data_IF_472312598553
#
_entry.id   IF_472312598553
#
_cell.length_a   1.000
_cell.length_b   1.000
_cell.length_c   1.000
_cell.angle_alpha   90.00
_cell.angle_beta   90.00
_cell.angle_gamma   90.00
#
_symmetry.space_group_name_H-M   'P 1'
#
loop_
_entity.id
_entity.type
_entity.pdbx_description
1 polymer ?
#
# COMPACT_ATOMS: atom_id res chain seq x y z
N UNK A 1 -28.62 16.29 -10.22
CA UNK A 1 -27.63 16.14 -10.27
C UNK A 1 -27.42 14.71 -10.80
N UNK A 2 -26.89 14.27 -11.85
CA UNK A 2 -26.42 12.81 -11.87
C UNK A 2 -25.04 12.19 -10.63
N UNK A 3 -25.44 10.76 -10.59
CA UNK A 3 -24.11 10.50 -9.28
C UNK A 3 -23.14 9.77 -10.24
N UNK A 4 -21.60 10.86 -9.37
CA UNK A 4 -21.14 10.38 -10.21
C UNK A 4 -20.26 9.28 -9.66
N UNK A 5 -20.12 8.37 -10.52
CA UNK A 5 -19.51 6.96 -10.53
C UNK A 5 -18.30 6.82 -10.68
N UNK A 6 -17.25 6.32 -9.64
CA UNK A 6 -15.68 6.21 -9.89
C UNK A 6 -15.43 4.44 -9.14
N UNK A 7 -14.56 3.65 -10.12
CA UNK A 7 -14.47 2.46 -10.04
C UNK A 7 -13.10 2.05 -10.51
N UNK A 8 -12.07 1.33 -9.70
CA UNK A 8 -10.87 0.95 -9.68
C UNK A 8 -10.61 -0.07 -10.62
N UNK A 9 -9.79 -0.38 -11.49
CA UNK A 9 -9.59 -1.78 -12.28
C UNK A 9 -8.18 -1.95 -12.10
N UNK A 10 -8.01 -3.05 -12.22
CA UNK A 10 -6.20 -3.65 -12.32
C UNK A 10 -6.45 -4.06 -13.88
N UNK A 11 -5.64 -3.56 -14.51
CA UNK A 11 -5.30 -4.18 -16.11
C UNK A 11 -5.03 -5.52 -16.08
N UNK A 12 -5.35 -5.95 -17.56
CA UNK A 12 -5.58 -7.57 -17.69
C UNK A 12 -4.31 -8.58 -18.15
N UNK A 13 -2.90 -6.89 -17.77
CA UNK A 13 -1.52 -7.96 -18.04
C UNK A 13 -0.74 -7.79 -16.83
N UNK A 14 -1.77 -6.85 -15.81
CA UNK A 14 -1.29 -7.02 -14.02
C UNK A 14 -0.69 -5.79 -13.66
N UNK A 15 0.09 -5.74 -12.54
CA UNK A 15 -0.08 -4.40 -12.04
C UNK A 15 1.14 -4.71 -10.99
N UNK A 16 1.81 -3.05 -10.19
CA UNK A 16 2.36 -2.88 -9.14
C UNK A 16 1.69 -3.62 -8.06
N UNK A 17 2.31 -4.68 -7.14
CA UNK A 17 2.31 -4.50 -5.44
C UNK A 17 2.53 -4.20 -5.23
N UNK A 18 2.51 -3.45 -3.52
CA UNK A 18 3.09 -2.26 -3.16
C UNK A 18 2.98 -2.95 -1.45
N UNK A 19 4.24 -2.13 -0.71
CA UNK A 19 4.02 -2.64 0.60
C UNK A 19 4.55 -1.29 1.46
N UNK A 20 3.33 -0.48 2.01
CA UNK A 20 4.58 0.69 2.85
C UNK A 20 4.61 -0.58 4.60
N UNK A 21 5.70 0.28 5.25
CA UNK A 21 5.86 0.07 6.42
C UNK A 21 6.06 1.22 7.47
N UNK A 22 6.42 0.84 8.63
CA UNK A 22 6.56 2.17 9.37
C UNK A 22 8.37 2.02 10.02
N UNK A 23 8.83 2.68 9.73
CA UNK A 23 10.38 2.18 10.36
C UNK A 23 10.44 3.37 11.27
N UNK A 24 11.58 3.26 12.09
CA UNK A 24 12.53 4.34 13.29
C UNK A 24 13.68 4.74 12.64
N UNK A 25 13.34 6.20 12.16
CA UNK A 25 15.08 6.64 11.82
C UNK A 25 15.99 6.43 13.18
N UNK A 26 17.37 6.09 12.68
CA UNK A 26 18.20 5.67 13.88
C UNK A 26 18.59 6.79 14.92
N UNK A 27 18.41 7.94 14.13
CA UNK A 27 18.38 9.45 15.13
C UNK A 27 16.94 9.95 15.30
N UNK A 28 15.73 9.19 15.82
CA UNK A 28 14.38 9.47 16.69
C UNK A 28 14.96 9.98 17.59
N UNK A 29 14.52 11.72 17.81
CA UNK A 29 14.49 11.85 19.11
C UNK A 29 13.20 10.81 20.11
N UNK A 30 12.70 10.95 20.01
CA UNK A 30 11.53 10.21 20.71
C UNK A 30 11.28 8.34 20.36
N UNK A 31 12.43 7.60 20.37
CA UNK A 31 12.26 6.20 19.76
C UNK A 31 11.18 5.34 21.16
N UNK A 32 11.02 5.26 21.71
CA UNK A 32 10.10 5.14 23.41
C UNK A 32 8.55 5.39 23.08
N UNK A 33 8.38 6.28 22.52
CA UNK A 33 6.54 6.86 21.73
C UNK A 33 6.71 6.48 20.69
N UNK A 34 7.52 6.49 19.81
CA UNK A 34 7.46 5.66 18.72
C UNK A 34 7.11 4.24 18.28
N UNK A 35 7.80 3.78 19.43
CA UNK A 35 7.27 1.95 19.73
C UNK A 35 6.12 1.57 20.62
N UNK A 36 5.89 3.03 20.99
CA UNK A 36 4.26 2.77 21.68
C UNK A 36 3.16 3.32 20.83
N UNK A 37 3.22 4.28 19.76
CA UNK A 37 2.74 4.38 18.45
C UNK A 37 2.59 2.85 17.56
N UNK A 38 3.67 2.70 17.35
CA UNK A 38 3.64 1.48 16.88
C UNK A 38 2.51 0.07 17.22
N UNK A 39 3.04 -0.45 18.49
CA UNK A 39 2.21 -1.14 19.49
C UNK A 39 0.76 -0.72 19.40
N UNK A 40 0.30 0.07 19.17
CA UNK A 40 -1.14 0.93 19.41
C UNK A 40 -1.41 0.85 18.04
N UNK A 41 -1.13 1.14 17.17
CA UNK A 41 -1.94 0.52 15.63
C UNK A 41 -1.64 -0.66 15.08
N UNK A 42 -0.39 -1.33 15.77
CA UNK A 42 -0.54 -2.92 15.38
C UNK A 42 -2.02 -3.74 15.98
N UNK A 43 -2.64 -3.23 17.12
CA UNK A 43 -3.61 -3.93 17.64
C UNK A 43 -4.64 -4.26 16.35
N UNK A 44 -5.42 -5.54 16.79
CA UNK A 44 -6.36 -6.07 16.08
C UNK A 44 -7.36 -4.99 15.26
N UNK A 45 -7.77 -4.34 16.24
CA UNK A 45 -9.30 -3.78 16.18
C UNK A 45 -8.84 -2.09 15.87
N UNK A 46 -7.82 -1.61 15.75
CA UNK A 46 -7.32 -0.69 15.59
C UNK A 46 -6.82 -0.72 14.14
N UNK A 47 -5.83 -1.59 13.81
CA UNK A 47 -5.39 -1.72 12.71
C UNK A 47 -6.99 -2.33 11.33
N UNK A 48 -7.61 -2.64 12.11
CA UNK A 48 -9.28 -2.93 10.87
C UNK A 48 -9.84 -2.00 10.76
N UNK A 49 -9.54 -0.21 12.21
CA UNK A 49 -9.99 0.41 11.97
C UNK A 49 -9.84 1.26 10.61
N UNK A 50 -8.21 1.53 10.77
CA UNK A 50 -7.47 1.85 10.03
C UNK A 50 -8.09 1.63 8.52
N UNK A 51 -7.56 0.33 8.01
CA UNK A 51 -8.42 -0.47 6.53
C UNK A 51 -10.05 0.03 6.69
N UNK A 52 -10.64 0.03 7.08
CA UNK A 52 -12.13 0.13 7.02
C UNK A 52 -11.97 1.34 6.77
N UNK A 53 -11.50 2.73 6.82
CA UNK A 53 -11.07 3.63 6.42
C UNK A 53 -10.39 4.00 5.70
N UNK A 54 -9.25 3.55 5.01
CA UNK A 54 -8.44 4.23 4.17
C UNK A 54 -8.82 3.03 3.27
N UNK A 55 -9.64 1.70 3.02
CA UNK A 55 -9.40 1.04 2.06
C UNK A 55 -8.59 0.27 1.61
N UNK A 56 -7.48 -0.03 2.29
CA UNK A 56 -6.12 -0.82 2.09
C UNK A 56 -6.45 -1.82 3.10
N UNK A 57 -5.74 -2.92 2.21
CA UNK A 57 -5.86 -4.87 2.76
C UNK A 57 -4.53 -4.30 3.92
N UNK A 58 -4.92 -4.65 5.31
CA UNK A 58 -3.88 -4.90 6.62
C UNK A 58 -3.01 -5.62 6.46
N UNK A 59 -2.17 -5.49 7.07
CA UNK A 59 -0.62 -6.37 7.10
C UNK A 59 -1.28 -7.27 8.13
N UNK A 60 -1.80 -6.94 9.20
CA UNK A 60 -2.29 -7.36 10.36
C UNK A 60 -3.05 -8.63 10.19
N UNK A 61 -2.87 -10.07 10.64
CA UNK A 61 -3.67 -11.34 9.95
C UNK A 61 -4.94 -10.96 11.35
N UNK A 62 -4.54 -10.74 12.34
CA UNK A 62 -5.82 -10.68 12.99
C UNK A 62 -6.85 -9.78 13.26
N UNK A 63 -6.11 -9.00 12.50
CA UNK A 63 -7.34 -7.44 11.85
C UNK A 63 -8.09 -8.05 10.58
N UNK A 64 -8.23 -8.75 10.32
CA UNK A 64 -9.19 -9.36 9.08
C UNK A 64 -10.40 -10.13 9.55
N UNK A 65 -10.57 -10.32 10.94
CA UNK A 65 -12.20 -11.17 11.50
C UNK A 65 -12.77 -9.50 11.93
N UNK A 66 -12.14 -8.73 12.00
CA UNK A 66 -12.63 -7.11 11.97
C UNK A 66 -12.76 -5.87 11.10
N UNK A 67 -12.47 -6.50 9.81
CA UNK A 67 -12.46 -5.67 8.81
C UNK A 67 -13.74 -5.81 8.40
N UNK A 68 -14.39 -4.65 7.80
CA UNK A 68 -15.76 -4.67 6.85
C UNK A 68 -15.91 -5.89 5.99
N UNK A 69 -16.93 -6.73 5.89
CA UNK A 69 -16.97 -7.74 4.55
C UNK A 69 -17.08 -7.32 3.57
N UNK A 70 -17.78 -6.34 3.37
CA UNK A 70 -17.85 -5.70 1.94
C UNK A 70 -16.17 -5.69 1.52
N UNK A 71 -15.06 -5.06 2.61
CA UNK A 71 -13.63 -5.10 1.87
C UNK A 71 -12.99 -6.18 1.54
N UNK A 72 -13.32 -7.44 2.48
CA UNK A 72 -12.85 -8.52 3.09
C UNK A 72 -13.04 -9.08 1.29
N UNK A 73 -14.24 -9.12 0.41
CA UNK A 73 -14.84 -9.77 -0.51
C UNK A 73 -14.72 -8.96 -1.77
N UNK A 74 -13.94 -7.68 -1.64
CA UNK A 74 -13.20 -6.93 -2.34
C UNK A 74 -11.93 -7.78 -3.29
N UNK A 75 -12.07 -8.05 -4.23
CA UNK A 75 -11.26 -8.76 -4.69
C UNK A 75 -9.96 -7.18 -5.72
N UNK A 76 -10.19 -5.87 -5.34
CA UNK A 76 -9.34 -5.47 -5.55
C UNK A 76 -8.72 -5.17 -4.22
N UNK A 77 -9.13 -5.23 -3.29
CA UNK A 77 -8.40 -4.99 -1.76
C UNK A 77 -7.34 -6.58 -1.34
N UNK A 78 -8.59 -7.37 -1.53
CA UNK A 78 -8.00 -8.71 -1.45
C UNK A 78 -8.21 -9.42 -2.45
N UNK A 79 -7.01 -9.47 -3.81
CA UNK A 79 -7.13 -10.34 -4.43
C UNK A 79 -7.04 -11.56 -4.43
N UNK A 80 -7.80 -12.92 -5.04
CA UNK A 80 -7.05 -13.93 -4.92
C UNK A 80 -6.01 -14.38 -6.10
N UNK A 81 -5.82 -15.62 -5.64
CA UNK A 81 -4.62 -16.04 -6.68
C UNK A 81 -4.10 -15.89 -7.79
N UNK A 82 -5.34 -15.90 -8.80
CA UNK A 82 -5.28 -15.43 -10.25
C UNK A 82 -4.81 -14.56 -10.51
N UNK A 83 -4.69 -13.19 -9.88
CA UNK A 83 -5.27 -12.05 -10.24
C UNK A 83 -3.44 -11.95 -9.14
N UNK A 84 -3.29 -12.60 -7.98
CA UNK A 84 -1.88 -12.42 -7.46
C UNK A 84 -0.86 -12.65 -8.26
N UNK A 85 -0.70 -13.85 -8.77
CA UNK A 85 0.46 -14.75 -10.17
C UNK A 85 0.60 -13.24 -11.16
N UNK A 86 -0.14 -12.26 -11.45
CA UNK A 86 0.02 -11.19 -12.35
C UNK A 86 0.58 -10.15 -11.95
N UNK A 87 0.79 -9.63 -9.96
CA UNK A 87 1.49 -8.81 -9.51
C UNK A 87 2.71 -8.61 -9.76
N UNK A 88 3.55 -7.74 -9.63
CA UNK A 88 4.99 -7.87 -9.49
C UNK A 88 5.38 -6.58 -8.56
N UNK A 89 6.66 -6.87 -8.10
CA UNK A 89 7.37 -5.93 -7.03
C UNK A 89 8.43 -5.09 -7.61
N UNK A 90 8.31 -4.23 -7.61
CA UNK A 90 9.75 -3.46 -7.68
C UNK A 90 10.97 -3.28 -6.55
N UNK A 91 11.54 -4.29 -7.21
CA UNK A 91 12.67 -3.98 -6.00
C UNK A 91 14.07 -2.84 -6.77
N UNK A 92 14.76 -2.65 -5.75
CA UNK A 92 16.25 -1.76 -6.14
C UNK A 92 16.93 -1.58 -6.55
N UNK A 93 17.12 -0.60 -8.08
CA UNK A 93 17.86 -0.92 -8.82
C UNK A 93 19.37 -0.59 -8.71
N UNK A 94 20.20 -0.64 -9.70
CA UNK A 94 21.37 0.12 -9.08
C UNK A 94 21.52 1.45 -9.51
N UNK A 95 22.33 1.90 -9.10
CA UNK A 95 22.74 3.35 -8.94
C UNK A 95 22.73 4.38 -10.38
N UNK A 96 23.04 3.21 -11.43
CA UNK A 96 23.19 3.69 -12.76
C UNK A 96 21.83 3.56 -13.60
N UNK A 97 20.95 2.49 -13.04
CA UNK A 97 19.69 2.80 -13.46
C UNK A 97 18.87 3.28 -13.02
N UNK A 98 19.04 3.89 -11.73
CA UNK A 98 18.21 4.94 -10.65
C UNK A 98 18.85 5.98 -11.64
N UNK A 99 19.52 6.40 -11.98
CA UNK A 99 19.83 7.73 -12.29
C UNK A 99 19.25 8.00 -14.04
N UNK A 100 18.99 7.08 -14.60
CA UNK A 100 18.80 6.92 -15.84
C UNK A 100 17.42 7.50 -16.11
N UNK A 101 16.51 6.67 -15.11
CA UNK A 101 15.56 6.48 -14.92
C UNK A 101 14.64 7.94 -14.27
N UNK A 102 15.43 8.27 -13.22
CA UNK A 102 15.14 10.01 -12.74
C UNK A 102 15.15 11.09 -14.13
N UNK A 103 16.46 10.78 -14.34
CA UNK A 103 16.68 11.86 -15.79
C UNK A 103 15.55 11.91 -16.88
N UNK A 104 15.14 10.19 -17.17
CA UNK A 104 13.97 10.91 -18.14
C UNK A 104 12.85 10.95 -17.39
N UNK A 105 12.34 10.71 -16.14
CA UNK A 105 11.31 11.18 -15.45
C UNK A 105 11.16 12.55 -15.67
N UNK A 106 12.29 13.74 -15.18
CA UNK A 106 12.44 14.70 -15.09
C UNK A 106 12.24 15.54 -16.57
N UNK A 107 12.91 14.73 -17.80
CA UNK A 107 12.31 15.03 -19.21
C UNK A 107 10.92 15.02 -19.66
N UNK A 108 10.40 13.87 -19.12
CA UNK A 108 8.87 13.67 -19.25
C UNK A 108 7.89 14.81 -18.65
N UNK A 109 8.54 15.09 -17.57
CA UNK A 109 7.46 15.65 -16.71
C UNK A 109 7.75 17.47 -16.56
N UNK A 110 8.36 17.62 -17.28
CA UNK A 110 9.15 18.99 -17.99
C UNK A 110 8.73 18.89 -19.15
N UNK A 111 8.63 18.34 -19.95
CA UNK A 111 8.50 18.43 -21.22
C UNK A 111 9.55 18.75 -21.67
N UNK A 112 10.93 18.29 -21.68
CA UNK A 112 12.10 18.90 -21.84
C UNK A 112 13.07 17.37 -22.80
#
# INVERSE_FOLDING_TARGET
TKPINVAYILPKEGGQIWFDSVAIPADAPHPDEAHQFLNFIMRPEIAAQISNYVRYASGNLAAKDRIDPAMINDPTVYPGDQVMNRLYVITMYDNAVTRAMTRMWTRIATQQ
#
